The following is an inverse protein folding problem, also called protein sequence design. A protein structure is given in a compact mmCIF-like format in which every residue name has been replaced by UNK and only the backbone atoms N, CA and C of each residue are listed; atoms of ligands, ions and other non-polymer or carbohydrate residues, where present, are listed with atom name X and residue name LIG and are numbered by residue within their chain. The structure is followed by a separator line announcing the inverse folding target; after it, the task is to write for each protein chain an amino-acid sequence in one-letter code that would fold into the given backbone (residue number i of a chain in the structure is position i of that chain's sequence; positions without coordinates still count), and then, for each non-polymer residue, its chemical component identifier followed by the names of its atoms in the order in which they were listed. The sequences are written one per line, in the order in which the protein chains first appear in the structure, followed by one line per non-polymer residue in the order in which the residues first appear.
data_IF_586274776033
#
_entry.id   IF_586274776033
#
_cell.length_a   1.000
_cell.length_b   1.000
_cell.length_c   1.000
_cell.angle_alpha   90.00
_cell.angle_beta   90.00
_cell.angle_gamma   90.00
#
_symmetry.space_group_name_H-M   'P 1'
#
loop_
_entity.id
_entity.type
_entity.pdbx_description
1 polymer ?
#
# COMPACT_ATOMS: atom_id res chain seq x y z
N UNK A 1 -8.13 22.26 -11.91
CA UNK A 1 -8.59 21.29 -11.06
C UNK A 1 -8.11 20.46 -11.61
N UNK A 2 -7.91 19.10 -10.68
CA UNK A 2 -6.81 18.37 -10.92
C UNK A 2 -7.82 17.07 -11.40
N UNK A 3 -7.83 16.70 -12.18
CA UNK A 3 -8.59 15.86 -13.05
C UNK A 3 -8.40 13.95 -12.32
N UNK A 4 -9.11 13.22 -12.64
CA UNK A 4 -8.98 11.89 -12.09
C UNK A 4 -7.50 11.03 -12.98
N UNK A 5 -7.15 11.71 -14.28
CA UNK A 5 -6.56 11.71 -15.10
C UNK A 5 -5.14 11.66 -14.45
N UNK A 6 -4.82 13.07 -13.20
CA UNK A 6 -3.78 12.98 -12.68
C UNK A 6 -3.47 12.58 -11.68
N UNK A 7 -5.00 11.31 -11.18
CA UNK A 7 -4.36 10.83 -9.89
C UNK A 7 -3.87 9.42 -10.29
N UNK A 8 -4.12 8.81 -11.70
CA UNK A 8 -4.25 7.67 -11.82
C UNK A 8 -2.69 7.07 -11.31
N UNK A 9 -1.66 7.63 -11.95
CA UNK A 9 -0.23 7.18 -11.06
C UNK A 9 -0.38 6.86 -9.64
N UNK A 10 -0.46 7.94 -9.14
CA UNK A 10 -0.44 7.91 -7.80
C UNK A 10 -0.79 6.75 -7.38
N UNK A 11 -2.53 6.54 -7.40
CA UNK A 11 -2.99 5.18 -7.13
C UNK A 11 -2.36 3.97 -7.42
N UNK A 12 -1.67 4.09 -8.59
CA UNK A 12 -1.26 2.67 -9.17
C UNK A 12 0.01 2.59 -8.42
N UNK A 13 0.89 3.56 -8.17
CA UNK A 13 2.15 3.63 -8.05
C UNK A 13 1.36 2.69 -5.75
N UNK A 14 0.90 3.40 -5.53
CA UNK A 14 0.02 3.12 -3.64
C UNK A 14 -0.44 1.77 -4.10
N UNK A 15 -0.89 1.63 -4.90
CA UNK A 15 -1.79 0.06 -5.28
C UNK A 15 -0.46 -1.19 -5.05
N UNK A 16 0.32 -0.90 -6.09
CA UNK A 16 1.73 -2.04 -6.51
C UNK A 16 2.28 -1.69 -4.99
N UNK A 17 2.65 -0.74 -3.75
CA UNK A 17 3.41 -0.88 -2.85
C UNK A 17 2.25 -1.40 -1.93
N UNK A 18 1.08 -1.26 -1.79
CA UNK A 18 0.02 -1.91 -1.17
C UNK A 18 0.52 -3.74 -1.39
N UNK A 19 0.45 -4.20 -2.53
CA UNK A 19 0.61 -5.32 -2.79
C UNK A 19 1.80 -5.73 -2.24
N UNK A 20 2.33 -4.87 -2.74
CA UNK A 20 4.32 -5.61 -2.22
C UNK A 20 3.99 -5.76 -0.54
N UNK A 21 3.73 -4.87 0.11
CA UNK A 21 3.51 -5.00 1.73
C UNK A 21 2.77 -6.12 2.10
N UNK A 22 1.48 -6.08 1.46
CA UNK A 22 0.32 -7.83 1.91
C UNK A 22 1.24 -9.05 1.59
N UNK A 23 1.85 -8.79 0.46
CA UNK A 23 2.79 -10.24 0.00
C UNK A 23 3.35 -10.69 1.18
N UNK A 24 4.30 -9.37 1.94
CA UNK A 24 5.91 -9.47 2.90
C UNK A 24 4.94 -9.87 3.54
N UNK A 25 3.76 -9.83 4.41
CA UNK A 25 3.40 -9.86 5.77
C UNK A 25 2.40 -11.06 5.61
N UNK A 26 1.82 -11.49 4.49
CA UNK A 26 1.37 -12.78 4.02
C UNK A 26 1.89 -14.00 4.46
N UNK A 27 3.33 -13.79 3.63
CA UNK A 27 4.63 -14.80 3.75
C UNK A 27 4.81 -14.69 5.54
N UNK A 28 5.20 -13.98 6.35
CA UNK A 28 5.76 -13.84 7.01
C UNK A 28 4.74 -14.27 8.09
N UNK A 29 3.38 -14.08 8.17
CA UNK A 29 1.77 -14.72 8.97
C UNK A 29 1.97 -16.27 8.66
N UNK A 30 2.41 -16.63 7.59
CA UNK A 30 2.01 -18.18 6.85
C UNK A 30 3.39 -18.78 7.68
N UNK A 31 4.50 -18.07 7.88
CA UNK A 31 5.68 -18.58 8.76
C UNK A 31 5.61 -18.69 10.12
N UNK A 32 4.88 -17.36 10.80
CA UNK A 32 4.22 -17.79 12.68
C UNK A 32 3.45 -18.54 12.41
N UNK A 33 1.99 -18.49 11.94
CA UNK A 33 0.95 -19.10 12.19
C UNK A 33 0.64 -20.51 11.16
N UNK A 34 1.82 -21.80 11.33
CA UNK A 34 1.29 -23.12 10.06
C UNK A 34 0.16 -23.58 10.69
N UNK A 35 -0.88 -23.19 11.11
CA UNK A 35 -2.22 -23.81 11.01
C UNK A 35 -3.09 -22.69 9.89
N UNK A 36 -2.68 -21.98 9.88
CA UNK A 36 -3.56 -21.07 8.20
C UNK A 36 -2.89 -21.98 6.92
N UNK A 37 -4.12 -22.04 6.28
CA UNK A 37 -3.81 -23.03 5.17
C UNK A 37 -3.69 -21.54 4.08
N UNK A 38 -3.74 -22.09 2.73
CA UNK A 38 -3.70 -21.17 1.77
C UNK A 38 -5.46 -20.82 1.60
N UNK A 39 -6.41 -21.61 2.19
CA UNK A 39 -7.71 -20.54 2.11
C UNK A 39 -7.70 -19.06 3.14
N UNK A 40 -7.23 -19.85 4.10
CA UNK A 40 -7.17 -18.78 5.21
C UNK A 40 -6.42 -17.29 5.15
N UNK A 41 -5.26 -17.47 4.32
CA UNK A 41 -4.28 -16.67 4.01
C UNK A 41 -5.01 -15.92 2.72
N UNK A 42 -5.79 -16.68 2.05
CA UNK A 42 -6.52 -16.07 1.09
C UNK A 42 -8.10 -14.68 1.16
N UNK A 43 -8.53 -15.40 2.38
CA UNK A 43 -9.25 -14.46 3.10
C UNK A 43 -8.71 -12.90 4.10
N UNK A 44 -7.44 -13.47 4.62
CA UNK A 44 -6.78 -12.20 5.02
C UNK A 44 -6.40 -11.24 3.77
N UNK A 45 -5.42 -11.69 2.73
CA UNK A 45 -5.34 -10.93 1.53
C UNK A 45 -6.34 -10.29 0.82
N UNK A 46 -7.62 -10.68 1.04
CA UNK A 46 -8.61 -10.43 0.36
C UNK A 46 -9.40 -9.19 1.39
N UNK A 47 -8.92 -9.47 2.64
CA UNK A 47 -9.77 -8.28 3.31
C UNK A 47 -8.57 -7.02 3.35
N UNK A 48 -7.43 -7.40 3.53
CA UNK A 48 -6.45 -6.50 3.36
C UNK A 48 -6.28 -5.45 2.47
N UNK A 49 -6.89 -6.05 0.98
CA UNK A 49 -7.18 -5.59 0.00
C UNK A 49 -7.98 -4.54 -0.41
N UNK A 50 -9.31 -5.04 0.61
CA UNK A 50 -10.38 -4.56 0.49
C UNK A 50 -9.95 -3.35 1.06
N UNK A 51 -9.43 -3.23 2.32
CA UNK A 51 -8.84 -2.28 3.42
C UNK A 51 -8.09 -1.19 2.40
N UNK A 52 -7.37 -1.39 1.47
CA UNK A 52 -6.48 -0.05 1.09
C UNK A 52 -7.27 0.30 0.31
N UNK A 53 -8.35 -0.81 -0.29
CA UNK A 53 -8.90 0.33 -1.72
C UNK A 53 -9.84 1.04 -1.13
N UNK A 54 -10.46 0.68 0.43
CA UNK A 54 -11.20 1.80 0.71
C UNK A 54 -11.04 3.04 1.34
N UNK A 55 -9.97 2.65 2.31
CA UNK A 55 -9.21 3.79 3.20
C UNK A 55 -8.23 4.83 2.30
N UNK A 56 -7.09 4.08 1.19
CA UNK A 56 -6.34 4.51 0.60
C UNK A 56 -6.40 5.11 -0.89
N UNK A 57 -7.11 4.19 -1.49
CA UNK A 57 -7.26 4.35 -3.04
C UNK A 57 -8.60 5.42 -3.24
N UNK A 58 -9.71 4.73 -3.04
CA UNK A 58 -10.63 5.27 -3.07
C UNK A 58 -10.72 7.05 -2.04
N UNK A 59 -10.14 6.70 -1.24
CA UNK A 59 -10.51 8.03 -0.54
C UNK A 59 -9.35 9.28 -1.33
N UNK A 60 -8.27 9.06 -1.80
CA UNK A 60 -7.47 9.76 -2.63
C UNK A 60 -7.98 10.28 -4.24
N UNK A 61 -8.92 9.24 -4.71
CA UNK A 61 -9.58 9.50 -5.91
C UNK A 61 -10.60 10.30 -5.34
N UNK A 62 -11.50 10.39 -4.36
CA UNK A 62 -11.99 11.85 -3.57
C UNK A 62 -11.41 12.94 -3.78
N UNK A 63 -10.03 13.12 -3.15
CA UNK A 63 -9.17 14.13 -2.87
C UNK A 63 -8.34 13.98 -3.91
N UNK A 64 -8.27 14.59 -5.04
CA UNK A 64 -7.51 14.24 -6.47
C UNK A 64 -6.47 15.45 -6.26
N UNK A 65 -6.61 16.50 -5.53
CA UNK A 65 -5.43 17.80 -5.50
C UNK A 65 -4.69 17.29 -4.28
N UNK A 66 -4.55 16.39 -3.74
CA UNK A 66 -3.51 15.71 -2.80
C UNK A 66 -2.41 14.98 -3.44
N UNK A 67 -2.81 14.55 -4.18
CA UNK A 67 -1.95 13.02 -4.73
C UNK A 67 -0.61 13.42 -4.67
N UNK A 68 -0.24 14.78 -5.20
CA UNK A 68 1.45 15.01 -5.03
C UNK A 68 1.37 15.02 -3.77
N UNK A 69 1.05 15.60 -3.08
CA UNK A 69 1.59 15.55 -1.35
C UNK A 69 1.63 13.95 -0.32
N UNK A 70 0.57 13.21 -1.11
CA UNK A 70 0.43 11.73 -0.72
C UNK A 70 1.98 10.94 -1.04
N UNK A 71 1.87 11.17 -2.73
CA UNK A 71 2.71 10.50 -3.38
C UNK A 71 4.53 11.14 -2.41
N UNK A 72 4.51 12.57 -2.05
CA UNK A 72 5.93 13.01 -1.44
C UNK A 72 5.68 11.85 -0.45
N UNK A 73 4.87 11.61 0.09
CA UNK A 73 5.03 10.68 1.74
C UNK A 73 5.66 9.35 1.53
N UNK A 74 5.46 8.88 0.42
CA UNK A 74 5.84 7.53 0.41
C UNK A 74 7.26 7.18 -1.24
N UNK A 75 7.44 8.56 -1.66
CA UNK A 75 8.72 8.46 -2.59
C UNK A 75 10.25 8.89 -1.88
N UNK A 76 9.68 9.34 -0.75
CA UNK A 76 10.83 10.53 -0.34
C UNK A 76 11.82 9.36 0.97
N UNK A 77 13.01 8.55 0.29
CA UNK A 77 13.63 7.84 1.34
C UNK A 77 14.00 8.94 2.47
N UNK A 78 13.36 8.67 3.58
CA UNK A 78 13.87 9.31 4.91
C UNK A 78 15.79 9.39 4.83
N UNK A 79 16.65 10.51 5.27
CA UNK A 79 17.94 10.62 4.60
C UNK A 79 18.44 9.34 6.02
N UNK A 80 19.29 8.92 5.09
CA UNK A 80 19.93 7.32 6.26
C UNK A 80 20.84 8.10 6.49
N UNK A 81 20.71 8.41 7.79
CA UNK A 81 21.91 9.27 8.54
C UNK A 81 23.07 7.88 8.65
N UNK A 82 24.00 8.27 7.92
CA UNK A 82 25.21 7.31 8.11
C UNK A 82 26.11 7.60 9.30
N UNK A 83 26.01 6.55 10.20
CA UNK A 83 26.17 6.19 11.33
C UNK A 83 27.61 6.36 11.00
N UNK A 84 28.75 6.95 11.87
CA UNK A 84 30.19 7.33 11.85
C UNK A 84 30.69 6.27 12.13
N UNK A 85 31.24 5.65 11.63
CA UNK A 85 32.15 4.71 12.12
C UNK A 85 33.80 5.68 12.38
#
# INVERSE_FOLDING_TARGET
MATDADVAPTVERLRLRGDAIIGRELTRLAGRARTLGPQDLAVVESALNELVERLVLARLRAVPHRAAEVDRLFTDPAPRVPTKS
#
